data_IF_622620089188
#
_entry.id   IF_622620089188
#
_cell.length_a   1.000
_cell.length_b   1.000
_cell.length_c   1.000
_cell.angle_alpha   90.00
_cell.angle_beta   90.00
_cell.angle_gamma   90.00
#
_symmetry.space_group_name_H-M   'P 1'
#
loop_
_entity.id
_entity.type
_entity.pdbx_description
1 polymer ?
#
# COMPACT_ATOMS: atom_id res chain seq x y z
N UNK A 1 12.33 -10.14 -9.12
CA UNK A 1 11.06 -9.49 -8.52
C UNK A 1 10.02 -10.10 -8.37
N UNK A 2 9.86 -11.29 -8.05
CA UNK A 2 8.52 -12.52 -7.72
C UNK A 2 7.39 -12.44 -6.90
N UNK A 3 8.03 -10.90 -6.07
CA UNK A 3 7.06 -10.92 -5.12
C UNK A 3 6.04 -9.89 -5.87
N UNK A 4 6.98 -8.38 -6.69
CA UNK A 4 6.17 -7.21 -7.04
C UNK A 4 5.62 -7.53 -8.84
N UNK A 5 6.34 -8.30 -9.42
CA UNK A 5 5.81 -8.48 -10.61
C UNK A 5 4.97 -9.94 -11.24
N UNK A 6 4.33 -10.48 -10.20
CA UNK A 6 4.27 -11.73 -10.69
C UNK A 6 2.66 -11.80 -11.58
N UNK A 7 2.22 -10.63 -10.70
CA UNK A 7 0.35 -10.13 -10.51
C UNK A 7 0.65 -8.43 -11.10
N UNK A 8 0.68 -7.79 -11.95
CA UNK A 8 0.54 -6.59 -12.02
C UNK A 8 -0.72 -6.04 -12.00
N UNK A 9 -0.87 -4.52 -11.30
CA UNK A 9 -2.28 -3.81 -11.60
C UNK A 9 -2.44 -3.44 -13.14
N UNK A 10 -3.49 -3.73 -13.32
CA UNK A 10 -4.38 -3.44 -14.52
C UNK A 10 -4.03 -2.11 -14.82
N UNK A 11 -3.81 -1.34 -16.43
CA UNK A 11 -4.17 -0.08 -16.19
C UNK A 11 -5.05 0.61 -16.18
N UNK A 12 -5.45 1.76 -15.43
CA UNK A 12 -6.38 2.50 -15.54
C UNK A 12 -7.40 2.37 -16.64
N UNK A 13 -8.75 2.47 -16.49
CA UNK A 13 -9.10 3.07 -17.89
C UNK A 13 -9.71 4.01 -18.17
N UNK A 14 -9.89 4.59 -19.21
CA UNK A 14 -10.11 5.68 -19.84
C UNK A 14 -11.20 6.84 -18.49
N UNK A 15 -12.14 5.74 -18.31
CA UNK A 15 -13.11 6.22 -17.21
C UNK A 15 -13.07 6.52 -15.99
N UNK A 16 -11.71 5.84 -15.64
CA UNK A 16 -10.92 6.25 -14.23
C UNK A 16 -11.64 5.28 -13.55
N UNK A 17 -12.38 3.98 -13.90
CA UNK A 17 -12.99 2.78 -12.85
C UNK A 17 -12.28 2.10 -12.63
N UNK A 18 -12.24 1.68 -11.40
CA UNK A 18 -11.00 0.48 -11.26
C UNK A 18 -11.87 -0.49 -11.00
N UNK A 19 -11.91 -1.72 -11.55
CA UNK A 19 -12.13 -3.50 -11.33
C UNK A 19 -12.46 -3.97 -9.81
N UNK A 20 -12.98 -3.88 -9.23
CA UNK A 20 -12.31 -4.40 -7.88
C UNK A 20 -11.90 -5.40 -8.00
N UNK A 21 -12.29 -6.58 -8.59
CA UNK A 21 -11.58 -8.11 -8.24
C UNK A 21 -10.16 -8.04 -8.94
N UNK A 22 -9.56 -7.77 -10.06
CA UNK A 22 -7.93 -7.48 -10.51
C UNK A 22 -7.18 -6.99 -9.08
N UNK A 23 -7.85 -5.44 -8.52
CA UNK A 23 -7.22 -4.68 -8.03
C UNK A 23 -6.89 -5.59 -6.63
N UNK A 24 -7.46 -6.13 -6.11
CA UNK A 24 -7.67 -6.90 -4.78
C UNK A 24 -7.01 -8.62 -5.17
N UNK A 25 -6.83 -8.71 -6.47
CA UNK A 25 -5.58 -9.69 -6.43
C UNK A 25 -4.26 -9.39 -6.80
N UNK A 26 -4.06 -8.19 -7.46
CA UNK A 26 -2.79 -7.21 -7.23
C UNK A 26 -2.53 -7.46 -6.16
N UNK A 27 -3.15 -6.13 -4.92
CA UNK A 27 -2.43 -5.97 -3.83
C UNK A 27 -2.51 -7.06 -2.17
N UNK A 28 -3.55 -8.56 -3.28
CA UNK A 28 -3.17 -10.09 -2.00
C UNK A 28 -2.09 -10.08 -2.52
N UNK A 29 -1.22 -9.76 -2.86
CA UNK A 29 0.52 -10.16 -3.02
C UNK A 29 1.25 -9.41 -2.45
N UNK A 30 0.80 -8.47 -2.03
CA UNK A 30 2.17 -7.22 -1.23
C UNK A 30 2.22 -7.53 0.10
N UNK A 31 1.24 -7.63 1.07
CA UNK A 31 1.58 -8.37 2.45
C UNK A 31 2.86 -8.61 2.54
N UNK A 32 2.97 -9.96 2.02
CA UNK A 32 4.49 -10.21 1.93
C UNK A 32 5.94 -9.09 1.95
N UNK A 33 5.41 -8.32 1.44
CA UNK A 33 6.34 -7.23 1.34
C UNK A 33 7.52 -6.96 2.98
N UNK A 34 6.11 -6.97 3.76
CA UNK A 34 6.66 -6.30 5.04
C UNK A 34 7.61 -7.36 5.17
N UNK A 35 7.52 -8.95 5.13
CA UNK A 35 8.50 -9.88 5.67
C UNK A 35 9.66 -9.73 5.40
N UNK A 36 9.71 -8.46 3.99
CA UNK A 36 11.05 -8.10 3.57
C UNK A 36 11.59 -7.06 4.67
N UNK A 37 11.29 -6.53 5.45
CA UNK A 37 11.35 -4.65 5.52
C UNK A 37 12.18 -5.51 6.96
N UNK A 38 12.07 -6.41 8.06
CA UNK A 38 13.07 -6.84 9.05
C UNK A 38 12.35 -7.99 9.91
N UNK A 39 12.24 -7.66 11.40
CA UNK A 39 12.24 -8.70 12.34
C UNK A 39 10.65 -8.95 11.91
N UNK A 40 10.11 -9.62 11.96
CA UNK A 40 9.02 -10.18 12.53
C UNK A 40 7.91 -9.72 13.35
N UNK A 41 8.73 -9.66 14.96
CA UNK A 41 8.05 -8.86 15.81
C UNK A 41 7.55 -7.33 15.37
N UNK A 42 8.38 -6.87 14.90
CA UNK A 42 7.49 -4.76 14.45
C UNK A 42 7.05 -5.02 13.31
N UNK A 43 7.00 -5.93 12.11
CA UNK A 43 6.59 -5.69 10.62
C UNK A 43 5.25 -6.57 10.20
N UNK A 44 5.19 -7.66 11.49
CA UNK A 44 3.56 -9.16 11.43
C UNK A 44 2.50 -8.23 11.42
N UNK A 45 2.43 -7.30 12.38
CA UNK A 45 1.21 -6.40 13.10
C UNK A 45 0.88 -5.50 11.82
N UNK A 46 1.87 -5.30 10.90
CA UNK A 46 1.49 -4.08 9.72
C UNK A 46 0.97 -5.31 8.67
N UNK A 47 1.45 -5.92 8.59
CA UNK A 47 1.13 -7.24 7.27
C UNK A 47 -0.15 -7.41 7.66
N UNK A 48 -0.50 -7.80 8.84
CA UNK A 48 -2.15 -8.49 9.76
C UNK A 48 -3.12 -7.67 8.54
N UNK A 49 -2.64 -6.56 9.82
CA UNK A 49 -3.85 -5.03 8.78
C UNK A 49 -3.69 -4.63 7.37
N UNK A 50 -2.79 -5.36 6.90
CA UNK A 50 -3.06 -4.53 5.42
C UNK A 50 -3.72 -6.01 4.98
N UNK A 51 -3.43 -6.88 5.43
CA UNK A 51 -4.17 -8.41 4.93
C UNK A 51 -5.61 -8.43 5.46
N UNK A 52 -6.02 -8.03 6.39
CA UNK A 52 -6.66 -7.83 7.52
C UNK A 52 -7.86 -6.75 6.43
N UNK A 53 -7.65 -5.72 5.72
CA UNK A 53 -8.48 -4.82 4.66
C UNK A 53 -8.77 -5.66 3.24
N UNK A 54 -7.88 -6.21 3.08
CA UNK A 54 -7.94 -6.80 1.62
C UNK A 54 -8.94 -7.88 1.92
N UNK A 55 -8.74 -8.36 3.08
CA UNK A 55 -10.31 -9.62 3.15
C UNK A 55 -11.80 -8.82 3.77
N UNK A 56 -11.41 -8.01 4.26
CA UNK A 56 -12.51 -7.36 4.16
C UNK A 56 -13.34 -6.83 3.06
N UNK A 57 -12.75 -5.96 2.08
CA UNK A 57 -12.67 -5.47 0.56
C UNK A 57 -13.60 -6.54 -0.10
N UNK A 58 -12.74 -7.75 -0.14
CA UNK A 58 -13.18 -9.49 -0.51
C UNK A 58 -14.28 -10.06 -0.45
N UNK A 59 -14.35 -9.95 0.97
CA UNK A 59 -15.77 -10.00 1.60
C UNK A 59 -16.95 -9.75 1.32
N UNK A 60 -16.82 -8.07 1.10
CA UNK A 60 -17.78 -7.57 0.40
C UNK A 60 -17.55 -7.47 -1.41
N UNK A 61 -16.97 -7.83 -2.00
CA UNK A 61 -16.85 -7.93 -3.25
C UNK A 61 -17.46 -9.57 -3.48
N UNK A 62 -17.22 -10.26 -2.86
CA UNK A 62 -17.66 -11.99 -2.80
C UNK A 62 -19.30 -11.65 -3.03
N UNK A 63 -19.56 -11.20 -1.75
CA UNK A 63 -21.06 -11.17 -1.47
C UNK A 63 -22.01 -10.66 -2.80
N UNK A 64 -21.43 -10.15 -3.58
CA UNK A 64 -22.02 -9.83 -5.15
C UNK A 64 -21.13 -8.99 -6.06
N UNK A 65 -20.27 -9.59 -6.78
CA UNK A 65 -18.90 -9.27 -7.69
C UNK A 65 -20.16 -8.48 -8.67
N UNK A 66 -20.99 -8.55 -9.36
CA UNK A 66 -21.69 -7.53 -10.47
C UNK A 66 -22.18 -6.04 -9.65
N UNK A 67 -22.66 -6.29 -8.45
CA UNK A 67 -22.97 -5.27 -7.48
C UNK A 67 -21.74 -4.48 -7.66
N UNK A 68 -20.54 -4.86 -7.12
CA UNK A 68 -19.51 -4.48 -6.50
C UNK A 68 -18.57 -4.44 -7.50
N UNK A 69 -18.81 -4.19 -8.93
CA UNK A 69 -17.48 -4.24 -9.89
C UNK A 69 -16.55 -3.66 -9.89
N UNK A 70 -16.74 -2.24 -8.87
CA UNK A 70 -15.89 -1.46 -9.14
C UNK A 70 -15.45 -0.76 -7.66
N UNK A 71 -14.41 -0.51 -7.26
CA UNK A 71 -13.96 0.17 -5.62
C UNK A 71 -15.29 1.56 -5.99
N UNK A 72 -15.50 2.22 -6.87
CA UNK A 72 -16.47 3.15 -6.71
C UNK A 72 -17.75 2.74 -6.12
N UNK A 73 -17.91 1.89 -6.81
CA UNK A 73 -19.28 1.01 -6.76
C UNK A 73 -19.45 0.53 -5.36
N UNK A 74 -18.47 -0.06 -4.45
CA UNK A 74 -18.15 -0.01 -3.13
C UNK A 74 -19.08 1.08 -2.82
N UNK A 75 -17.70 1.54 -2.83
CA UNK A 75 -18.39 3.40 -1.84
C UNK A 75 -19.64 3.93 -2.12
N UNK A 76 -20.47 3.74 -2.99
CA UNK A 76 -21.51 4.06 -3.66
C UNK A 76 -22.64 3.53 -3.03
N UNK A 77 -22.35 2.05 -3.12
CA UNK A 77 -23.72 1.05 -2.51
C UNK A 77 -23.46 1.26 -1.22
N UNK A 78 -22.52 1.07 -0.37
CA UNK A 78 -22.00 1.00 1.34
C UNK A 78 -22.25 3.10 1.88
N UNK A 79 -22.58 3.81 1.04
CA UNK A 79 -23.00 5.04 1.55
C UNK A 79 -24.15 4.94 1.62
N UNK A 80 -24.85 4.60 0.75
CA UNK A 80 -26.74 4.24 0.44
C UNK A 80 -27.10 3.44 1.77
N UNK A 81 -26.28 2.17 2.05
CA UNK A 81 -26.85 1.03 2.59
C UNK A 81 -26.39 1.30 4.56
N UNK A 82 -25.29 2.20 4.42
CA UNK A 82 -24.83 2.53 5.65
C UNK A 82 -25.62 4.00 6.29
N UNK A 83 -25.71 4.57 5.11
CA UNK A 83 -26.22 6.22 5.43
C UNK A 83 -25.31 7.00 6.86
N UNK A 84 -25.76 7.47 7.71
CA UNK A 84 -25.08 7.84 8.97
C UNK A 84 -23.57 7.74 9.18
N UNK A 85 -23.79 6.78 8.88
CA UNK A 85 -22.31 5.77 10.05
C UNK A 85 -21.30 5.69 8.52
N UNK A 86 -21.71 5.59 7.30
CA UNK A 86 -20.46 6.21 6.04
C UNK A 86 -19.85 7.07 5.96
N UNK A 87 -18.49 7.54 5.80
CA UNK A 87 -17.64 6.48 5.49
C UNK A 87 -16.61 5.48 6.40
N UNK A 88 -17.12 5.35 7.66
CA UNK A 88 -16.39 4.81 9.41
C UNK A 88 -16.60 3.70 8.91
N UNK A 89 -17.50 2.85 8.23
CA UNK A 89 -17.39 1.48 8.13
C UNK A 89 -17.54 0.47 6.87
N UNK A 90 -17.47 -0.41 6.85
CA UNK A 90 -17.52 -1.87 5.98
C UNK A 90 -16.04 -1.68 5.02
N UNK A 91 -16.20 -2.33 3.48
CA UNK A 91 -15.27 -2.08 2.67
C UNK A 91 -14.77 -0.97 2.69
N UNK A 92 -15.50 0.60 2.66
CA UNK A 92 -15.18 1.81 2.36
C UNK A 92 -14.32 2.10 3.38
N UNK A 93 -14.26 1.68 4.55
CA UNK A 93 -13.19 1.79 5.57
C UNK A 93 -11.61 1.35 5.61
N UNK A 94 -12.23 -0.18 5.20
CA UNK A 94 -11.00 -1.05 4.76
C UNK A 94 -10.24 -0.59 3.76
N UNK A 95 -10.83 0.12 2.77
CA UNK A 95 -10.24 0.32 1.56
C UNK A 95 -9.61 1.91 1.95
N UNK A 96 -9.73 2.35 2.70
CA UNK A 96 -9.50 3.96 3.03
C UNK A 96 -8.45 4.04 3.84
N UNK A 97 -7.67 2.55 4.49
CA UNK A 97 -6.60 2.40 5.63
C UNK A 97 -5.40 1.54 4.23
N UNK A 98 -6.39 0.29 3.74
CA UNK A 98 -5.26 0.02 3.03
C UNK A 98 -4.56 0.88 1.58
N UNK A 99 -5.68 1.98 0.75
CA UNK A 99 -4.96 3.07 0.46
C UNK A 99 -3.83 3.51 0.78
N UNK A 100 -3.93 3.91 2.24
CA UNK A 100 -2.57 4.60 2.73
C UNK A 100 -1.43 3.54 3.05
N UNK A 101 -1.79 2.48 3.60
CA UNK A 101 -0.24 1.32 3.17
C UNK A 101 -0.11 1.09 2.22
N UNK A 102 -0.78 1.27 0.68
CA UNK A 102 -0.51 1.09 -0.17
C UNK A 102 0.52 2.44 -0.65
N UNK A 103 -0.12 3.45 -0.21
CA UNK A 103 0.89 4.48 -0.49
C UNK A 103 2.61 4.62 0.21
N UNK A 104 2.18 4.37 1.26
CA UNK A 104 3.53 3.93 2.31
C UNK A 104 4.74 3.18 1.61
N UNK A 105 4.31 1.87 0.85
CA UNK A 105 5.02 1.16 0.11
C UNK A 105 5.32 1.60 -1.52
N UNK A 106 4.51 2.61 -2.24
CA UNK A 106 4.69 3.38 -3.39
C UNK A 106 5.69 4.22 -2.98
N UNK A 107 5.69 5.59 -1.86
CA UNK A 107 6.94 6.14 -1.76
C UNK A 107 8.28 5.41 -1.65
N UNK A 108 8.27 4.34 -0.71
CA UNK A 108 9.01 3.98 0.13
C UNK A 108 10.04 3.44 -1.41
N UNK A 109 9.65 2.68 -2.29
CA UNK A 109 9.75 2.23 -3.55
C UNK A 109 10.61 3.38 -4.20
N UNK A 110 9.59 4.12 -4.55
CA UNK A 110 10.05 5.48 -5.41
C UNK A 110 11.13 5.85 -4.81
N UNK A 111 11.18 6.48 -3.71
CA UNK A 111 12.75 7.12 -2.72
C UNK A 111 13.92 6.11 -2.91
N UNK A 112 13.85 4.56 -2.83
CA UNK A 112 14.16 3.58 -3.63
C UNK A 112 15.09 3.91 -4.70
N UNK A 113 14.33 3.99 -5.59
CA UNK A 113 14.44 3.81 -6.98
C UNK A 113 14.88 5.17 -7.83
N UNK A 114 14.72 6.21 -7.19
CA UNK A 114 15.48 7.45 -7.19
C UNK A 114 16.62 7.83 -6.93
N UNK A 115 17.11 7.25 -5.99
CA UNK A 115 18.09 7.08 -5.48
C UNK A 115 18.99 7.49 -4.20
N UNK A 116 17.28 8.12 -3.83
CA UNK A 116 17.74 8.88 -2.68
C UNK A 116 18.23 8.11 -1.09
N UNK A 117 19.14 9.12 -0.71
CA UNK A 117 19.91 8.27 0.27
C UNK A 117 20.70 9.03 1.31
N UNK A 118 20.80 8.76 2.42
CA UNK A 118 21.52 9.30 3.31
C UNK A 118 23.02 9.22 3.12
N UNK A 119 23.71 10.49 2.34
CA UNK A 119 25.35 10.12 1.78
C UNK A 119 25.64 9.47 2.76
N UNK A 120 26.12 9.80 4.49
CA UNK A 120 26.67 8.82 5.22
C UNK A 120 26.76 7.78 5.45
N UNK A 121 25.45 7.30 5.10
CA UNK A 121 24.80 5.66 5.37
C UNK A 121 24.06 5.26 4.27
N UNK A 122 24.82 5.04 3.02
CA UNK A 122 23.90 4.98 1.65
C UNK A 122 23.10 3.52 1.76
N UNK A 123 23.44 2.50 2.33
CA UNK A 123 22.96 1.18 2.09
C UNK A 123 21.75 1.08 3.69
N UNK A 124 21.57 2.26 4.37
CA UNK A 124 20.60 2.42 5.31
C UNK A 124 19.19 2.79 4.20
N UNK A 125 18.00 2.19 4.48
CA UNK A 125 16.41 3.19 3.72
C UNK A 125 16.16 3.46 5.12
N UNK A 126 16.40 3.91 5.66
CA UNK A 126 15.88 4.64 6.89
C UNK A 126 15.33 6.01 6.52
N UNK A 127 15.99 6.94 5.88
CA UNK A 127 15.32 8.54 5.31
C UNK A 127 14.17 8.14 4.41
N UNK A 128 14.33 6.93 3.32
CA UNK A 128 13.51 6.26 2.46
C UNK A 128 11.97 6.35 3.39
N UNK A 129 11.91 5.48 4.41
CA UNK A 129 11.18 4.74 4.98
C UNK A 129 10.40 5.99 5.78
N UNK A 130 11.08 7.18 6.77
CA UNK A 130 10.60 8.09 6.81
C UNK A 130 9.54 9.17 6.36
N UNK A 131 10.59 9.40 4.89
CA UNK A 131 9.54 9.49 4.15
C UNK A 131 8.41 9.40 3.64
N UNK A 132 8.37 8.43 3.94
CA UNK A 132 7.20 7.09 2.77
C UNK A 132 6.27 7.40 4.21
N UNK A 133 6.35 7.48 5.62
CA UNK A 133 5.75 7.48 6.60
C UNK A 133 4.87 8.80 6.76
N UNK A 134 6.19 9.82 6.78
CA UNK A 134 5.32 11.47 6.65
C UNK A 134 4.41 11.49 5.70
N UNK A 135 5.11 10.89 4.80
CA UNK A 135 3.31 11.13 3.58
C UNK A 135 2.30 10.22 3.76
N UNK A 136 2.54 9.13 3.90
CA UNK A 136 1.38 8.42 3.48
C UNK A 136 0.42 8.32 5.04
N UNK A 137 1.48 8.54 6.03
CA UNK A 137 0.49 7.40 7.71
C UNK A 137 0.49 8.53 8.79
N UNK A 138 1.40 9.56 8.62
CA UNK A 138 1.96 10.36 10.18
C UNK A 138 0.56 10.74 10.28
N UNK A 139 -0.13 12.06 9.80
CA UNK A 139 -1.03 12.73 9.89
C UNK A 139 -2.37 11.69 10.70
N UNK A 140 -2.53 10.64 10.13
CA UNK A 140 -3.15 9.58 10.69
C UNK A 140 -2.88 8.93 12.21
N UNK A 141 -1.59 8.96 12.54
CA UNK A 141 -1.31 8.57 13.69
C UNK A 141 -1.69 9.27 15.42
N UNK A 142 -1.78 8.57 16.53
CA UNK A 142 -1.26 9.50 17.47
C UNK A 142 -0.11 9.50 17.82
N UNK A 143 0.36 10.08 18.80
CA UNK A 143 1.43 10.10 19.25
C UNK A 143 2.03 9.04 19.28
N UNK A 144 1.24 7.84 20.38
CA UNK A 144 1.51 6.45 20.50
C UNK A 144 2.57 6.31 19.05
N UNK A 145 2.06 5.86 18.70
CA UNK A 145 1.67 5.41 17.12
C UNK A 145 2.78 5.52 16.48
N UNK A 146 3.28 7.26 16.16
CA UNK A 146 4.02 7.79 15.84
C UNK A 146 5.40 7.74 16.26
N UNK A 147 5.37 7.19 17.87
CA UNK A 147 6.46 6.75 18.29
C UNK A 147 7.24 5.57 18.13
N UNK A 148 6.57 4.81 18.16
CA UNK A 148 6.46 3.12 17.96
C UNK A 148 7.25 3.19 16.31
N UNK A 149 6.47 3.98 15.72
CA UNK A 149 7.07 3.61 14.42
C UNK A 149 8.48 4.49 14.15
N UNK A 150 9.17 5.62 14.57
CA UNK A 150 10.11 6.31 14.74
C UNK A 150 11.05 5.29 15.62
N UNK A 151 10.50 4.27 16.46
CA UNK A 151 11.79 3.21 17.02
C UNK A 151 11.72 2.05 15.88
N UNK A 152 10.70 1.64 15.45
CA UNK A 152 10.74 0.55 14.09
C UNK A 152 11.79 0.94 13.23
N UNK A 153 11.79 1.78 12.37
CA UNK A 153 12.70 2.01 11.56
C UNK A 153 14.11 1.39 11.92
N UNK A 154 14.69 1.38 13.16
CA UNK A 154 15.91 1.04 13.45
C UNK A 154 16.21 -0.48 13.15
N UNK A 155 15.23 -1.77 13.06
CA UNK A 155 15.06 -2.67 12.56
C UNK A 155 15.00 -3.18 11.03
N UNK A 156 14.75 -1.69 10.58
CA UNK A 156 14.94 -1.55 8.88
C UNK A 156 16.47 -2.63 8.52
N UNK A 157 15.67 -3.44 7.24
CA UNK A 157 17.37 -4.25 6.76
C UNK A 157 18.15 -3.01 6.12
N UNK A 158 19.18 -3.67 5.67
CA UNK A 158 20.02 -2.77 4.81
C UNK A 158 19.30 -2.81 2.93
N UNK A 159 19.86 -1.27 2.05
CA UNK A 159 19.15 -1.67 1.07
C UNK A 159 19.39 -3.13 0.20
N UNK A 160 20.80 -3.73 0.44
CA UNK A 160 21.03 -4.82 -0.62
C UNK A 160 20.31 -5.68 -0.10
N UNK A 161 20.16 -5.64 1.54
CA UNK A 161 19.04 -7.11 1.69
C UNK A 161 18.03 -7.05 1.42
N UNK A 162 17.20 -5.83 1.41
CA UNK A 162 15.89 -5.62 0.92
C UNK A 162 15.98 -5.97 -0.32
N UNK A 163 16.50 -5.64 -1.17
CA UNK A 163 16.74 -5.73 -2.80
C UNK A 163 16.60 -7.41 -3.17
N UNK A 164 18.05 -8.20 -2.13
CA UNK A 164 17.64 -9.52 -2.49
C UNK A 164 16.16 -10.30 -1.61
N UNK A 165 16.12 -9.68 -0.64
CA UNK A 165 14.67 -10.40 -0.51
C UNK A 165 13.51 -10.40 -1.67
N UNK A 166 13.49 -8.99 -2.11
CA UNK A 166 12.83 -8.70 -3.48
C UNK A 166 12.65 -9.43 -4.82
N UNK A 167 14.22 -10.02 -5.03
CA UNK A 167 14.83 -11.06 -5.50
C UNK A 167 14.37 -12.20 -5.18
N UNK A 168 13.80 -12.84 -4.29
CA UNK A 168 13.31 -14.06 -3.78
C UNK A 168 14.88 -14.89 -3.18
N UNK A 169 16.32 -14.29 -2.52
CA UNK A 169 17.54 -15.04 -2.85
C UNK A 169 17.71 -15.62 -4.11
N UNK A 170 17.29 -15.20 -5.28
CA UNK A 170 18.16 -15.36 -6.59
C UNK A 170 19.60 -14.15 -6.40
N UNK A 171 20.45 -14.48 -7.66
CA UNK A 171 21.46 -13.04 -8.16
C UNK A 171 20.63 -12.13 -8.20
N UNK A 172 21.42 -11.07 -7.28
CA UNK A 172 20.83 -9.96 -7.39
C UNK A 172 21.93 -8.97 -8.38
N UNK A 173 20.81 -8.66 -9.76
CA UNK A 173 21.50 -7.16 -10.69
C UNK A 173 20.56 -6.11 -9.93
N UNK A 174 21.43 -5.41 -9.18
CA UNK A 174 20.59 -3.74 -8.04
C UNK A 174 19.72 -3.32 -9.83
N UNK A 175 20.48 -3.07 -10.44
CA UNK A 175 20.24 -2.41 -11.43
C UNK A 175 18.66 -2.55 -12.61
N UNK A 176 18.70 -3.92 -12.80
CA UNK A 176 17.17 -4.39 -12.84
C UNK A 176 16.37 -4.97 -11.98
N UNK A 177 16.84 -4.65 -10.76
CA UNK A 177 15.89 -4.93 -9.69
C UNK A 177 15.50 -3.30 -9.65
N UNK A 178 15.68 -2.40 -9.85
CA UNK A 178 15.16 -1.00 -10.13
C UNK A 178 14.47 -0.74 -10.83
N UNK A 179 14.87 -1.00 -12.08
CA UNK A 179 14.08 -0.90 -13.70
C UNK A 179 12.47 -1.77 -12.81
N UNK A 180 12.80 -3.18 -12.58
CA UNK A 180 11.65 -3.60 -12.21
C UNK A 180 10.61 -3.29 -11.26
N UNK A 181 11.54 -2.22 -10.43
CA UNK A 181 10.30 -1.25 -9.18
C UNK A 181 9.74 -0.30 -10.29
N UNK A 182 10.25 0.50 -10.98
CA UNK A 182 10.10 1.55 -12.00
C UNK A 182 8.87 0.81 -12.55
N UNK A 183 8.82 -0.31 -13.23
CA UNK A 183 7.53 -1.25 -13.93
C UNK A 183 6.33 -1.10 -13.03
N UNK A 184 6.55 -1.56 -11.84
CA UNK A 184 5.79 -1.98 -10.80
C UNK A 184 5.04 -0.02 -10.16
N UNK A 185 5.38 0.42 -10.15
CA UNK A 185 5.68 2.06 -9.80
C UNK A 185 4.56 2.93 -10.93
N UNK A 186 5.10 2.54 -12.29
CA UNK A 186 4.19 2.93 -13.18
C UNK A 186 2.58 2.42 -13.26
N UNK A 187 2.43 1.71 -13.05
CA UNK A 187 1.35 1.11 -12.80
C UNK A 187 0.43 0.86 -11.80
N UNK A 188 1.16 0.93 -10.86
CA UNK A 188 0.65 1.17 -9.12
C UNK A 188 0.44 2.76 -9.13
N UNK A 189 0.80 3.56 -9.38
CA UNK A 189 0.76 5.03 -9.54
C UNK A 189 -0.39 5.34 -10.10
N UNK A 190 -0.69 5.61 -11.01
CA UNK A 190 -1.85 5.79 -11.32
C UNK A 190 -3.25 5.28 -11.09
N UNK A 191 -3.09 3.66 -10.52
CA UNK A 191 -4.85 3.16 -9.68
C UNK A 191 -4.34 4.00 -8.51
N UNK A 192 -3.58 4.03 -7.85
CA UNK A 192 -3.43 4.88 -6.28
C UNK A 192 -3.89 6.19 -6.34
N UNK A 193 -3.54 7.09 -7.10
CA UNK A 193 -3.79 8.33 -7.64
C UNK A 193 -5.43 8.69 -7.73
N UNK A 194 -5.78 7.34 -8.79
CA UNK A 194 -7.21 7.30 -9.06
C UNK A 194 -8.25 6.95 -7.63
N UNK A 195 -7.68 5.93 -6.81
CA UNK A 195 -8.33 5.48 -5.22
C UNK A 195 -8.70 7.11 -4.53
N UNK A 196 -7.15 7.64 -4.28
CA UNK A 196 -6.99 8.86 -3.51
C UNK A 196 -8.37 9.77 -4.28
N UNK A 197 -8.06 10.02 -5.56
CA UNK A 197 -8.65 10.80 -6.55
C UNK A 197 -10.53 11.00 -5.96
N UNK A 198 -11.47 9.49 -6.24
CA UNK A 198 -12.50 8.67 -5.55
C UNK A 198 -13.10 9.22 -4.56
N UNK A 199 -11.92 8.92 -3.30
CA UNK A 199 -12.17 9.08 -1.92
C UNK A 199 -12.51 11.04 -1.76
N UNK A 200 -12.24 11.80 -2.21
CA UNK A 200 -11.70 12.96 -2.16
C UNK A 200 -13.37 13.47 -2.76
N UNK A 201 -13.64 13.15 -4.20
CA UNK A 201 -14.67 13.50 -4.67
C UNK A 201 -15.78 12.66 -3.90
N UNK A 202 -16.02 11.73 -4.07
CA UNK A 202 -17.01 11.28 -2.85
C UNK A 202 -17.21 11.65 -1.51
N UNK A 203 -15.98 12.18 -0.73
CA UNK A 203 -16.05 13.14 0.21
C UNK A 203 -16.00 11.54 1.40
N UNK A 204 -14.93 10.60 0.83
CA UNK A 204 -14.98 9.26 1.70
C UNK A 204 -14.06 9.01 2.92
N UNK A 205 -12.99 10.30 2.58
CA UNK A 205 -11.63 10.31 3.23
C UNK A 205 -12.34 11.10 5.04
N UNK A 206 -11.19 10.30 5.92
CA UNK A 206 -11.45 10.60 7.16
C UNK A 206 -9.97 11.20 7.32
N UNK A 207 -10.16 12.10 8.27
CA UNK A 207 -8.98 12.87 8.71
C UNK A 207 -8.81 12.32 10.98
N UNK A 208 -9.43 11.33 11.44
CA UNK A 208 -9.12 10.82 12.74
C UNK A 208 -8.05 9.60 12.48
N UNK A 209 -7.24 10.06 14.16
CA UNK A 209 -6.22 9.63 14.15
C UNK A 209 -6.08 8.22 15.06
N UNK A 210 -5.93 6.85 14.71
CA UNK A 210 -5.65 5.50 15.33
C UNK A 210 -4.47 5.73 15.75
#
# INVERSE_FOLDING_TARGET
>A
MALLLEHEFRLVPADGEIETGPFLDAVARLPPFFDCLGTPIVYSPVKADLAGNIKKIRAVYESNPTKFKTLKNILEVEKELYGPAWPKTGATLALMWLKRGLKFIQVLLQSLSDGERDEENPNLIRVNALKAYEIALKKYHGWMLQKLFSGSVYALPYKSDLLKALEKGKEVNEEETIEKIHQFLAKATPVLDAIYDMYTKMNAELNYKA
#
